data_IF_878659712881
#
_entry.id   IF_878659712881
#
_cell.length_a   1.000
_cell.length_b   1.000
_cell.length_c   1.000
_cell.angle_alpha   90.00
_cell.angle_beta   90.00
_cell.angle_gamma   90.00
#
_symmetry.space_group_name_H-M   'P 1'
#
loop_
_entity.id
_entity.type
_entity.pdbx_description
1 polymer ?
#
# COMPACT_ATOMS: atom_id res chain seq x y z
N UNK A 1 -13.82 4.17 1.09
CA UNK A 1 -13.16 4.74 2.40
C UNK A 1 -13.87 3.51 2.85
N UNK A 2 -12.62 2.91 3.86
CA UNK A 2 -12.46 1.03 4.44
C UNK A 2 -12.13 0.16 2.97
N UNK A 3 -11.23 0.03 2.55
CA UNK A 3 -10.88 -0.86 1.63
C UNK A 3 -9.67 -1.69 2.73
N UNK A 4 -10.16 -2.44 3.38
CA UNK A 4 -9.53 -3.83 3.69
C UNK A 4 -8.01 -3.79 4.46
N UNK A 5 -8.24 -3.09 5.85
CA UNK A 5 -7.60 -2.93 6.81
C UNK A 5 -7.48 -3.48 7.89
N UNK A 6 -6.83 -4.72 8.17
CA UNK A 6 -6.76 -5.82 9.24
C UNK A 6 -8.24 -6.76 9.29
N UNK A 7 -8.05 -8.22 9.27
CA UNK A 7 -7.45 -8.84 10.25
C UNK A 7 -7.17 -10.59 9.32
N UNK A 8 -5.86 -10.14 8.67
CA UNK A 8 -5.05 -11.42 8.38
C UNK A 8 -4.78 -11.98 9.67
N UNK A 9 -5.03 -13.09 10.16
CA UNK A 9 -4.81 -14.00 11.35
C UNK A 9 -3.36 -14.19 11.50
N UNK A 10 -2.31 -13.18 11.34
CA UNK A 10 -1.06 -13.47 11.19
C UNK A 10 -0.38 -14.41 12.08
N UNK A 11 -0.41 -16.09 11.88
CA UNK A 11 -0.32 -16.75 12.87
C UNK A 11 1.48 -16.53 13.17
N UNK A 12 2.31 -15.65 12.74
CA UNK A 12 3.48 -14.85 13.50
C UNK A 12 3.56 -13.52 12.58
N UNK A 13 4.25 -12.74 13.73
CA UNK A 13 4.76 -11.58 13.24
C UNK A 13 5.81 -11.74 11.99
N UNK A 14 6.27 -12.50 11.73
CA UNK A 14 7.49 -12.57 10.20
C UNK A 14 6.42 -13.12 9.18
N UNK A 15 5.04 -13.81 9.19
CA UNK A 15 4.14 -13.41 8.21
C UNK A 15 3.39 -11.98 7.99
N UNK A 16 2.89 -11.47 9.28
CA UNK A 16 2.85 -10.43 9.11
C UNK A 16 3.58 -9.10 8.70
N UNK A 17 5.36 -9.09 8.86
CA UNK A 17 5.64 -8.41 7.78
C UNK A 17 6.05 -8.80 6.60
N UNK A 18 6.11 -9.70 6.39
CA UNK A 18 5.81 -10.36 5.29
C UNK A 18 4.89 -9.64 4.07
N UNK A 19 3.49 -9.65 4.73
CA UNK A 19 2.39 -9.48 3.61
C UNK A 19 1.91 -7.79 4.24
N UNK A 20 2.67 -7.39 5.01
CA UNK A 20 2.93 -5.81 5.13
C UNK A 20 3.88 -5.31 4.03
N UNK A 21 5.24 -5.80 3.77
CA UNK A 21 5.94 -5.13 2.85
C UNK A 21 5.19 -5.62 1.53
N UNK A 22 4.37 -6.47 1.27
CA UNK A 22 3.89 -6.92 -0.22
C UNK A 22 2.66 -5.37 -0.25
N UNK A 23 2.12 -5.54 0.72
CA UNK A 23 0.70 -4.61 0.11
C UNK A 23 1.51 -3.28 0.34
N UNK A 24 2.51 -2.61 1.08
CA UNK A 24 2.96 -1.02 0.87
C UNK A 24 3.77 -1.17 -0.59
N UNK A 25 4.29 -2.66 -1.17
CA UNK A 25 4.66 -1.99 -2.51
C UNK A 25 3.78 -1.97 -3.56
N UNK A 26 2.20 -2.96 -3.53
CA UNK A 26 1.61 -2.67 -3.87
C UNK A 26 0.95 -1.24 -3.90
N UNK A 27 0.37 -0.53 -2.61
CA UNK A 27 -0.37 0.35 -1.92
C UNK A 27 0.93 1.48 -3.03
N UNK A 28 2.03 1.82 -3.06
CA UNK A 28 3.05 3.03 -3.15
C UNK A 28 3.11 2.73 -5.18
N UNK A 29 3.27 1.78 -5.48
CA UNK A 29 3.51 2.00 -6.58
C UNK A 29 2.42 1.38 -7.51
N UNK A 30 1.34 0.77 -7.56
CA UNK A 30 0.60 -0.09 -8.29
C UNK A 30 -0.63 0.74 -7.87
N UNK A 31 -1.31 1.04 -7.45
CA UNK A 31 -2.50 1.39 -6.70
C UNK A 31 -2.58 2.73 -6.89
N UNK A 32 -3.83 2.98 -7.98
CA UNK A 32 -4.52 4.46 -8.14
C UNK A 32 -4.92 5.16 -6.76
N UNK A 33 -4.99 6.16 -7.14
CA UNK A 33 -5.86 6.84 -5.66
C UNK A 33 -6.67 7.81 -6.28
N UNK A 34 -7.64 7.87 -6.08
CA UNK A 34 -8.49 8.97 -6.79
C UNK A 34 -7.86 10.65 -5.90
N UNK A 35 -7.95 10.35 -4.78
CA UNK A 35 -7.78 11.73 -3.94
C UNK A 35 -6.08 12.58 -4.49
N UNK A 36 -5.15 11.46 -5.22
CA UNK A 36 -4.04 11.93 -6.00
C UNK A 36 -4.11 12.00 -7.27
N UNK A 37 -5.46 12.16 -8.00
CA UNK A 37 -5.79 12.37 -9.09
C UNK A 37 -5.64 10.92 -10.46
N UNK A 38 -5.94 10.17 -9.28
CA UNK A 38 -5.60 8.77 -10.36
C UNK A 38 -4.13 8.07 -10.50
N UNK A 39 -3.42 9.07 -9.68
CA UNK A 39 -1.62 8.48 -9.13
C UNK A 39 -1.42 7.69 -8.15
N UNK A 40 -0.27 7.23 -8.24
CA UNK A 40 0.34 6.17 -7.32
C UNK A 40 0.76 7.12 -6.32
N UNK A 41 1.33 6.85 -5.19
CA UNK A 41 1.66 7.32 -4.09
C UNK A 41 3.45 7.60 -4.54
N UNK A 42 4.25 6.41 -5.53
CA UNK A 42 5.18 6.92 -5.60
C UNK A 42 5.57 7.88 -7.00
N UNK A 43 4.33 7.70 -7.77
CA UNK A 43 4.33 8.99 -8.78
C UNK A 43 4.27 10.06 -8.37
N UNK A 44 3.26 10.31 -7.33
CA UNK A 44 3.26 11.78 -6.74
C UNK A 44 4.74 12.55 -6.10
N UNK A 45 5.54 11.64 -5.24
CA UNK A 45 6.69 11.94 -4.76
C UNK A 45 8.02 11.73 -5.00
N UNK A 46 7.74 11.33 -6.20
CA UNK A 46 9.30 11.25 -7.19
C UNK A 46 9.05 12.20 -8.41
N UNK A 47 8.08 12.65 -8.17
CA UNK A 47 7.84 13.78 -9.94
C UNK A 47 7.58 15.10 -8.92
N UNK A 48 7.93 15.25 -7.82
CA UNK A 48 7.58 16.44 -7.29
C UNK A 48 9.16 17.32 -6.84
N UNK A 49 9.86 16.18 -7.34
CA UNK A 49 11.38 17.13 -7.36
C UNK A 49 11.69 17.91 -8.40
#
# INVERSE_FOLDING_TARGET
>A
KYEEVYIHDYLSPREARQALTRYFAFYNQERLHQALDYQTPAEVYFHKA
#
